data_IF_026032301328
#
_entry.id   IF_026032301328
#
_cell.length_a   1.000
_cell.length_b   1.000
_cell.length_c   1.000
_cell.angle_alpha   90.00
_cell.angle_beta   90.00
_cell.angle_gamma   90.00
#
_symmetry.space_group_name_H-M   'P 1'
#
loop_
_entity.id
_entity.type
_entity.pdbx_description
1 polymer ?
#
# COMPACT_ATOMS: atom_id res chain seq x y z
N UNK A 1 -26.37 2.44 -21.15
CA UNK A 1 -24.63 2.61 -21.76
C UNK A 1 -24.48 1.77 -21.86
N UNK A 2 -24.05 0.87 -22.77
CA UNK A 2 -22.65 -0.73 -23.19
C UNK A 2 -21.83 -0.20 -23.62
N UNK A 3 -20.83 -1.12 -23.68
CA UNK A 3 -19.42 -0.57 -23.61
C UNK A 3 -19.35 -0.02 -25.08
N UNK A 4 -20.22 -0.45 -26.28
CA UNK A 4 -20.12 0.36 -27.42
C UNK A 4 -19.59 1.98 -27.64
N UNK A 5 -20.22 2.68 -26.47
CA UNK A 5 -20.42 4.18 -27.12
C UNK A 5 -19.07 4.80 -26.08
N UNK A 6 -18.07 4.46 -25.55
CA UNK A 6 -17.06 5.00 -25.50
C UNK A 6 -16.04 5.61 -26.61
N UNK A 7 -15.58 6.68 -26.16
CA UNK A 7 -14.27 7.37 -27.25
C UNK A 7 -12.89 7.23 -26.70
N UNK A 8 -12.52 6.28 -26.73
CA UNK A 8 -11.00 6.27 -26.63
C UNK A 8 -10.14 7.37 -26.47
N UNK A 9 -10.27 8.09 -27.62
CA UNK A 9 -9.36 9.45 -27.69
C UNK A 9 -9.84 10.11 -27.26
N UNK A 10 -11.19 10.38 -26.50
CA UNK A 10 -11.70 11.88 -26.24
C UNK A 10 -11.21 11.41 -24.21
N UNK A 11 -11.37 9.93 -24.05
CA UNK A 11 -11.06 9.65 -22.72
C UNK A 11 -9.60 9.65 -22.14
N UNK A 12 -8.98 9.23 -23.19
CA UNK A 12 -7.36 9.53 -23.44
C UNK A 12 -6.54 10.92 -23.40
N UNK A 13 -7.65 12.20 -23.93
CA UNK A 13 -7.25 13.24 -24.04
C UNK A 13 -7.48 13.82 -22.32
N UNK A 14 -8.56 13.54 -22.17
CA UNK A 14 -8.95 13.67 -20.22
C UNK A 14 -7.84 13.28 -18.96
N UNK A 15 -7.57 12.04 -19.56
CA UNK A 15 -6.51 11.37 -18.78
C UNK A 15 -4.65 12.54 -18.97
N UNK A 16 -4.84 12.84 -20.10
CA UNK A 16 -3.35 13.48 -20.11
C UNK A 16 -3.71 14.81 -19.65
N UNK A 17 -4.97 15.64 -19.49
CA UNK A 17 -5.18 16.88 -19.09
C UNK A 17 -4.95 16.91 -17.20
N UNK A 18 -5.56 15.51 -17.06
CA UNK A 18 -5.06 15.65 -15.73
C UNK A 18 -3.70 15.30 -15.07
N UNK A 19 -2.92 14.55 -15.69
CA UNK A 19 -1.33 14.46 -16.11
C UNK A 19 -0.69 15.62 -15.95
N UNK A 20 -0.90 16.48 -16.95
CA UNK A 20 -0.44 17.75 -16.99
C UNK A 20 -0.71 18.79 -15.42
N UNK A 21 -2.12 18.62 -15.31
CA UNK A 21 -2.18 18.87 -13.88
C UNK A 21 -1.80 18.60 -12.49
N UNK A 22 -0.97 17.75 -13.18
CA UNK A 22 0.35 16.68 -11.89
C UNK A 22 -0.99 16.14 -10.83
N UNK A 23 -1.67 15.66 -11.38
CA UNK A 23 -3.06 14.52 -10.96
C UNK A 23 -2.48 13.34 -11.37
N UNK A 24 -1.11 12.73 -10.87
CA UNK A 24 -0.30 11.16 -11.13
C UNK A 24 -1.27 10.49 -11.07
N UNK A 25 -1.36 10.41 -9.56
CA UNK A 25 -2.49 9.01 -9.24
C UNK A 25 -3.73 9.12 -10.23
N UNK A 26 -4.64 10.24 -10.48
CA UNK A 26 -5.66 9.92 -11.11
C UNK A 26 -6.11 9.76 -12.78
N UNK A 27 -4.60 10.43 -13.22
CA UNK A 27 -4.14 10.08 -14.25
C UNK A 27 -3.32 8.44 -14.50
N UNK A 28 -2.76 8.08 -13.23
CA UNK A 28 -2.17 6.62 -13.62
C UNK A 28 -3.55 5.59 -13.25
N UNK A 29 -4.97 5.96 -12.61
CA UNK A 29 -5.98 5.46 -12.60
C UNK A 29 -6.65 4.89 -13.72
N UNK A 30 -7.00 5.86 -14.33
CA UNK A 30 -7.37 6.57 -16.02
C UNK A 30 -6.73 5.73 -17.20
N UNK A 31 -5.55 5.89 -16.90
CA UNK A 31 -4.22 5.64 -17.91
C UNK A 31 -4.64 3.70 -17.89
N UNK A 32 -4.90 3.24 -16.73
CA UNK A 32 -4.62 1.89 -16.21
C UNK A 32 -6.25 1.17 -16.83
N UNK A 33 -7.40 1.55 -16.61
CA UNK A 33 -8.84 1.74 -17.21
C UNK A 33 -8.69 1.60 -18.60
N UNK A 34 -8.19 2.78 -19.10
CA UNK A 34 -7.86 2.64 -20.83
C UNK A 34 -7.34 1.29 -21.15
N UNK A 35 -6.34 1.25 -21.13
CA UNK A 35 -5.59 0.45 -21.39
C UNK A 35 -5.92 -1.25 -20.98
N UNK A 36 -6.44 -1.63 -20.52
CA UNK A 36 -7.58 -2.69 -19.72
C UNK A 36 -8.80 -2.87 -20.75
N UNK A 37 -9.73 -1.84 -21.17
CA UNK A 37 -10.74 -1.28 -21.89
C UNK A 37 -10.32 -1.53 -23.18
N UNK A 38 -9.35 -1.20 -23.78
CA UNK A 38 -8.27 -1.18 -25.19
C UNK A 38 -7.08 -1.49 -25.72
N UNK A 39 -6.96 -2.45 -25.05
CA UNK A 39 -5.04 -2.81 -25.41
C UNK A 39 -4.26 -2.32 -26.67
N UNK A 40 -5.14 -2.68 -27.51
CA UNK A 40 -4.49 -2.95 -28.73
C UNK A 40 -4.57 -1.22 -29.22
N UNK A 41 -4.53 -0.40 -28.62
CA UNK A 41 -4.25 1.11 -28.89
C UNK A 41 -3.18 1.33 -28.42
N UNK A 42 -1.59 1.50 -29.10
CA UNK A 42 -0.56 1.65 -28.85
C UNK A 42 -0.43 2.85 -28.43
N UNK A 43 -1.15 4.44 -28.70
CA UNK A 43 -0.94 5.23 -27.83
C UNK A 43 -1.48 5.35 -26.37
N UNK A 44 -2.64 4.29 -25.69
CA UNK A 44 -3.32 4.02 -25.09
C UNK A 44 -1.72 3.34 -23.71
N UNK A 45 -1.47 2.21 -24.68
CA UNK A 45 -0.61 1.55 -23.56
C UNK A 45 0.57 2.28 -23.92
N UNK A 46 1.22 3.13 -24.35
CA UNK A 46 2.47 4.02 -23.81
C UNK A 46 2.19 4.76 -23.20
N UNK A 47 1.03 5.75 -23.19
CA UNK A 47 0.16 6.99 -22.15
C UNK A 47 0.65 5.90 -20.74
N UNK A 48 -0.20 4.78 -20.70
CA UNK A 48 -0.32 3.86 -18.86
C UNK A 48 0.91 3.54 -18.56
N UNK A 49 2.12 3.64 -19.89
CA UNK A 49 3.13 3.03 -19.64
C UNK A 49 4.14 4.33 -18.88
N UNK A 50 4.03 5.47 -19.44
CA UNK A 50 4.63 6.77 -19.39
C UNK A 50 4.03 6.93 -17.63
N UNK A 51 2.49 7.40 -17.85
CA UNK A 51 1.85 7.78 -16.39
C UNK A 51 2.44 6.73 -14.98
N UNK A 52 2.50 5.58 -15.65
CA UNK A 52 3.01 4.49 -14.50
C UNK A 52 4.61 5.03 -13.86
N UNK A 53 5.70 5.13 -14.77
CA UNK A 53 6.58 5.95 -14.56
C UNK A 53 7.01 6.74 -13.81
N UNK A 54 6.11 8.12 -14.16
CA UNK A 54 6.33 9.27 -13.46
C UNK A 54 5.33 9.09 -12.02
N UNK A 55 4.31 8.24 -12.28
CA UNK A 55 3.68 7.70 -10.81
C UNK A 55 5.09 7.17 -9.93
N UNK A 56 5.79 6.48 -10.11
CA UNK A 56 7.15 5.99 -9.35
C UNK A 56 8.13 6.63 -9.05
N UNK A 57 8.30 7.71 -10.17
CA UNK A 57 8.97 8.55 -9.79
C UNK A 57 8.97 9.63 -8.76
N UNK A 58 7.60 9.97 -8.77
CA UNK A 58 6.78 10.70 -7.98
C UNK A 58 7.00 10.45 -5.93
N UNK A 59 6.46 9.09 -6.36
CA UNK A 59 6.60 8.03 -5.25
C UNK A 59 7.96 7.79 -4.35
N UNK A 60 8.99 8.12 -5.25
CA UNK A 60 10.53 7.61 -4.71
C UNK A 60 11.21 9.17 -4.28
N UNK A 61 10.20 10.22 -4.83
CA UNK A 61 10.76 11.77 -4.17
C UNK A 61 10.17 11.92 -3.10
N UNK A 62 8.72 11.93 -2.65
CA UNK A 62 8.08 11.47 -1.57
C UNK A 62 8.63 10.93 -0.49
N UNK A 63 9.23 9.68 -0.58
CA UNK A 63 10.14 8.72 0.30
C UNK A 63 11.51 9.22 0.38
N UNK A 64 12.12 9.98 -0.48
CA UNK A 64 13.28 11.04 -0.18
C UNK A 64 12.59 12.30 0.90
N UNK A 65 11.64 12.73 0.56
CA UNK A 65 11.39 14.13 1.13
C UNK A 65 10.77 13.69 2.66
N UNK A 66 10.75 12.14 2.65
CA UNK A 66 9.94 12.09 4.26
C UNK A 66 8.37 12.13 4.48
N UNK A 67 8.09 12.45 3.08
CA UNK A 67 6.59 12.36 2.74
C UNK A 67 5.97 10.85 2.70
N UNK A 68 6.27 10.42 4.11
CA UNK A 68 6.27 8.95 3.69
C UNK A 68 4.71 8.43 3.81
N UNK A 69 3.50 9.14 4.22
CA UNK A 69 2.36 9.06 4.03
C UNK A 69 1.80 8.91 2.80
N UNK A 70 1.80 9.91 2.19
CA UNK A 70 1.97 10.45 0.40
C UNK A 70 2.44 8.77 -0.18
N UNK A 71 4.29 8.56 -0.07
CA UNK A 71 4.87 7.73 -0.59
C UNK A 71 3.87 6.39 -0.46
N UNK A 72 2.94 6.32 0.64
CA UNK A 72 2.28 5.00 0.70
C UNK A 72 1.08 4.97 0.06
N UNK A 73 0.29 6.08 0.00
CA UNK A 73 -0.99 5.98 -1.15
C UNK A 73 -0.96 5.60 -2.27
N UNK A 74 0.46 6.30 -3.00
CA UNK A 74 1.33 6.33 -4.53
C UNK A 74 1.07 4.27 -4.43
N UNK A 75 1.94 4.48 -4.00
CA UNK A 75 2.21 2.51 -3.51
C UNK A 75 1.71 1.86 -3.54
N UNK A 76 -0.40 1.58 -2.89
CA UNK A 76 -1.17 1.37 -2.65
C UNK A 76 -1.65 1.31 -4.28
N UNK A 77 -1.75 1.78 -4.67
CA UNK A 77 -2.40 2.24 -6.89
C UNK A 77 -1.69 1.55 -7.63
N UNK A 78 0.15 1.42 -6.83
CA UNK A 78 1.07 0.75 -7.62
C UNK A 78 1.21 -0.71 -7.71
N UNK A 79 0.70 -1.07 -6.40
CA UNK A 79 0.91 -2.56 -5.75
C UNK A 79 0.34 -3.92 -6.43
N UNK A 80 -0.61 -3.57 -7.04
CA UNK A 80 -1.46 -4.65 -8.20
C UNK A 80 -0.92 -4.41 -9.18
N UNK A 81 0.28 -4.16 -9.76
CA UNK A 81 1.38 -4.13 -10.71
C UNK A 81 2.60 -4.72 -10.25
N UNK A 82 2.61 -5.86 -11.05
CA UNK A 82 3.41 -6.81 -10.58
C UNK A 82 4.72 -6.89 -11.13
N UNK A 83 4.94 -5.97 -12.11
CA UNK A 83 6.61 -5.94 -12.45
C UNK A 83 7.28 -5.07 -11.75
N UNK A 84 6.47 -3.72 -10.97
CA UNK A 84 7.34 -2.85 -10.28
C UNK A 84 6.95 -2.62 -9.03
N UNK A 85 6.20 -3.33 -8.07
CA UNK A 85 5.77 -3.91 -6.91
C UNK A 85 7.01 -4.28 -5.85
N UNK A 86 7.28 -4.48 -6.33
CA UNK A 86 9.01 -5.56 -5.08
C UNK A 86 10.06 -4.77 -5.17
N UNK A 87 10.65 -3.71 -5.51
CA UNK A 87 11.78 -2.95 -5.24
C UNK A 87 11.07 -1.36 -4.63
N UNK A 88 9.89 -1.17 -5.09
CA UNK A 88 9.80 0.00 -4.40
C UNK A 88 8.81 -0.40 -2.90
N UNK A 89 8.29 -1.35 -3.02
CA UNK A 89 7.83 -1.80 -1.46
C UNK A 89 9.14 -2.01 -0.57
N UNK A 90 10.20 -2.26 -0.96
CA UNK A 90 11.47 -2.25 0.27
C UNK A 90 11.76 -0.92 0.22
N UNK A 91 12.25 -0.30 -0.68
CA UNK A 91 12.63 0.92 -0.59
C UNK A 91 11.55 2.22 0.40
N UNK A 92 9.92 2.04 0.20
CA UNK A 92 9.06 2.64 0.73
C UNK A 92 9.24 1.25 2.49
N UNK A 93 9.44 0.60 2.72
CA UNK A 93 9.26 -0.37 3.86
C UNK A 93 10.59 0.20 4.87
N UNK A 94 11.38 0.32 4.34
CA UNK A 94 12.72 0.78 4.83
C UNK A 94 13.22 2.08 5.31
N UNK A 95 12.17 3.17 4.50
CA UNK A 95 11.91 4.12 5.04
C UNK A 95 10.69 4.46 5.91
N UNK A 96 9.71 3.63 5.86
CA UNK A 96 8.69 4.09 6.82
C UNK A 96 8.95 3.21 8.11
N UNK A 97 9.57 2.27 7.77
CA UNK A 97 10.04 1.42 9.38
C UNK A 97 10.77 2.64 10.46
N UNK A 98 12.14 3.09 9.66
CA UNK A 98 12.67 4.23 10.35
C UNK A 98 12.07 5.69 11.09
N UNK A 99 11.14 5.56 10.01
CA UNK A 99 10.74 7.66 10.20
C UNK A 99 9.25 8.10 10.66
N UNK A 100 7.94 6.55 10.58
CA UNK A 100 6.75 6.62 10.76
C UNK A 100 6.82 5.93 12.19
N UNK A 101 5.70 6.37 12.82
CA UNK A 101 5.26 6.09 13.67
C UNK A 101 4.92 4.50 13.68
N UNK A 102 4.93 3.17 14.41
CA UNK A 102 4.23 2.10 14.60
C UNK A 102 2.80 1.98 13.69
N UNK A 103 2.25 2.97 14.42
CA UNK A 103 0.17 3.42 14.29
C UNK A 103 0.11 3.32 12.68
N UNK A 104 1.13 4.95 11.81
CA UNK A 104 1.11 4.74 11.03
C UNK A 104 1.46 4.01 9.89
N UNK A 105 3.05 3.78 9.67
CA UNK A 105 2.77 2.09 8.95
C UNK A 105 1.87 0.83 9.21
N UNK A 106 1.43 0.79 10.44
CA UNK A 106 0.26 -0.53 10.59
C UNK A 106 -0.84 -0.08 10.10
N UNK A 107 -1.53 1.73 10.29
CA UNK A 107 -2.52 1.60 9.19
C UNK A 107 -2.29 1.73 7.40
N UNK A 108 -1.19 2.32 7.14
CA UNK A 108 -1.07 2.28 5.83
C UNK A 108 -1.08 0.55 5.32
N UNK A 109 -0.68 -0.64 6.29
CA UNK A 109 -0.62 -1.77 5.84
C UNK A 109 -2.22 -2.66 5.83
N UNK A 110 -3.07 -2.02 6.69
CA UNK A 110 -4.45 -2.17 6.83
C UNK A 110 -5.77 -2.03 5.50
N UNK A 111 -5.50 -1.58 4.59
CA UNK A 111 -5.92 -1.45 3.43
C UNK A 111 -5.73 -2.55 1.85
N UNK A 112 -4.93 -3.42 2.49
CA UNK A 112 -5.10 -4.95 1.83
C UNK A 112 -5.53 -5.89 1.71
N UNK A 113 -6.55 -6.56 0.21
CA UNK A 113 -7.02 -7.91 0.46
C UNK A 113 -5.89 -8.62 0.58
N UNK A 114 -6.16 -9.70 1.46
CA UNK A 114 -4.90 -11.18 1.49
C UNK A 114 -5.13 -11.69 -0.32
N UNK A 115 -3.68 -12.15 -0.63
CA UNK A 115 -3.00 -12.70 -1.80
C UNK A 115 -1.78 -13.53 -1.24
N UNK A 116 -1.85 -14.34 -2.04
CA UNK A 116 -0.65 -15.30 -1.91
C UNK A 116 0.80 -14.87 -2.34
N UNK A 117 0.88 -13.81 -2.86
CA UNK A 117 1.96 -12.98 -3.73
C UNK A 117 3.01 -12.92 -2.68
N UNK A 118 4.23 -12.74 -3.37
CA UNK A 118 5.45 -12.47 -2.62
C UNK A 118 5.79 -11.24 -1.85
N UNK A 119 4.93 -10.53 -2.75
CA UNK A 119 4.68 -8.82 -2.27
C UNK A 119 3.92 -8.83 -0.75
N UNK A 120 2.96 -10.20 -0.61
CA UNK A 120 2.53 -9.64 0.69
C UNK A 120 2.96 -10.54 1.90
N UNK A 121 3.82 -11.33 1.51
CA UNK A 121 4.19 -11.80 2.65
C UNK A 121 5.51 -10.77 2.90
N UNK A 122 6.20 -9.91 2.02
CA UNK A 122 6.97 -9.03 2.30
C UNK A 122 6.33 -7.74 3.55
N UNK A 123 4.79 -7.80 3.44
CA UNK A 123 4.15 -6.81 4.30
C UNK A 123 3.80 -7.11 5.63
N UNK A 124 3.86 -8.30 5.95
CA UNK A 124 3.75 -9.44 6.51
C UNK A 124 5.29 -9.43 7.51
N UNK A 125 6.09 -9.21 7.04
CA UNK A 125 7.49 -9.33 7.59
C UNK A 125 7.98 -7.36 8.19
N UNK A 126 7.51 -6.56 7.15
CA UNK A 126 7.80 -5.37 7.35
C UNK A 126 6.74 -4.87 9.15
N UNK A 127 5.52 -5.60 8.80
CA UNK A 127 4.82 -5.39 10.01
C UNK A 127 5.33 -6.18 11.12
N UNK A 128 5.77 -7.68 11.11
CA UNK A 128 6.50 -8.10 12.24
C UNK A 128 7.68 -7.04 13.22
N UNK A 129 8.22 -6.46 12.38
CA UNK A 129 9.25 -5.40 12.56
C UNK A 129 8.84 -4.40 13.20
N UNK A 130 7.92 -3.72 13.54
CA UNK A 130 7.12 -2.65 14.16
C UNK A 130 6.15 -3.10 15.10
N UNK A 131 5.26 -4.94 15.36
CA UNK A 131 5.05 -5.15 15.81
C UNK A 131 4.78 -5.03 17.30
N UNK A 132 5.83 -5.35 18.05
CA UNK A 132 6.19 -4.79 19.50
C UNK A 132 5.61 -3.29 20.10
N UNK A 133 6.01 -2.68 18.71
CA UNK A 133 5.94 -0.85 19.12
C UNK A 133 4.39 -0.67 18.99
N UNK A 134 3.38 -1.31 18.92
CA UNK A 134 1.87 -1.14 17.84
C UNK A 134 1.05 -0.84 19.70
N UNK A 135 0.54 -0.17 19.71
CA UNK A 135 -0.87 0.11 20.82
C UNK A 135 -1.20 -0.63 21.37
N UNK A 136 -1.55 -1.27 22.59
CA UNK A 136 -2.12 -2.46 22.67
C UNK A 136 -3.75 -1.81 22.77
N UNK A 137 -4.54 -2.60 21.35
CA UNK A 137 -5.79 -2.36 20.99
C UNK A 137 -6.42 -3.87 20.76
N UNK A 138 -7.35 -3.94 20.63
CA UNK A 138 -8.37 -5.13 20.24
C UNK A 138 -7.82 -5.49 18.84
N UNK A 139 -7.96 -4.11 17.91
CA UNK A 139 -8.11 -4.16 16.52
C UNK A 139 -6.49 -4.17 16.06
N UNK A 140 -5.20 -3.81 16.82
CA UNK A 140 -3.99 -4.42 16.81
C UNK A 140 -3.41 -5.76 17.15
N UNK A 141 -4.44 -6.41 18.16
CA UNK A 141 -4.22 -8.17 18.47
C UNK A 141 -4.76 -8.57 17.45
N UNK A 142 -5.72 -8.42 16.58
CA UNK A 142 -6.38 -9.11 15.57
C UNK A 142 -5.58 -9.11 14.36
N UNK A 143 -5.21 -7.75 13.93
CA UNK A 143 -3.99 -7.75 12.70
C UNK A 143 -2.82 -8.60 12.89
N UNK A 144 -2.30 -8.96 14.54
CA UNK A 144 -1.51 -9.83 14.55
C UNK A 144 -1.45 -11.33 14.48
N UNK A 145 -2.69 -11.71 15.02
CA UNK A 145 -3.50 -13.12 14.45
C UNK A 145 -3.37 -12.94 12.91
N UNK A 146 -3.82 -12.41 12.08
CA UNK A 146 -4.14 -12.03 11.27
C UNK A 146 -2.60 -12.25 10.45
N UNK A 147 -1.38 -11.63 10.74
CA UNK A 147 0.08 -12.08 10.11
C UNK A 147 -0.03 -13.17 10.61
N UNK A 148 -0.24 -13.77 11.43
CA UNK A 148 0.39 -15.39 11.65
C UNK A 148 0.17 -16.43 11.07
N UNK A 149 -1.15 -16.03 10.63
CA UNK A 149 -2.04 -17.00 9.20
C UNK A 149 -0.66 -17.10 7.79
N UNK A 150 -0.67 -15.45 7.82
CA UNK A 150 0.74 -15.59 6.52
C UNK A 150 2.13 -15.97 7.47
N UNK A 151 2.43 -15.49 8.05
CA UNK A 151 3.99 -15.68 8.73
C UNK A 151 3.94 -16.81 9.89
N UNK A 152 3.46 -17.90 9.82
CA UNK A 152 3.30 -19.39 11.06
C UNK A 152 4.78 -19.10 11.86
N UNK A 153 4.53 -18.38 12.91
CA UNK A 153 5.49 -19.13 13.65
C UNK A 153 6.61 -17.93 13.81
N UNK A 154 6.19 -16.96 13.24
CA UNK A 154 7.11 -15.73 13.31
C UNK A 154 7.34 -15.02 15.30
N UNK A 155 8.70 -14.94 15.65
CA UNK A 155 8.85 -14.60 16.83
C UNK A 155 8.26 -13.18 17.29
N UNK A 156 8.89 -12.37 15.99
CA UNK A 156 8.46 -10.80 16.25
C UNK A 156 7.02 -10.74 16.74
N UNK A 157 6.39 -11.17 15.92
CA UNK A 157 4.65 -11.00 16.01
C UNK A 157 4.31 -12.15 17.18
N UNK A 158 4.49 -12.87 17.46
CA UNK A 158 4.01 -14.04 18.89
C UNK A 158 4.66 -12.47 20.29
N UNK A 159 5.84 -12.52 20.06
CA UNK A 159 6.19 -11.64 21.38
C UNK A 159 5.34 -10.17 21.48
N UNK A 160 5.23 -9.68 20.35
CA UNK A 160 4.44 -8.58 20.42
C UNK A 160 2.99 -8.51 21.03
N UNK A 161 2.41 -9.80 20.59
CA UNK A 161 1.06 -10.22 20.63
C UNK A 161 1.20 -10.38 21.84
N UNK A 162 1.97 -11.63 22.63
CA UNK A 162 2.22 -11.65 24.21
C UNK A 162 2.02 -10.40 25.10
N UNK A 163 2.91 -9.61 24.65
CA UNK A 163 3.22 -8.16 24.94
C UNK A 163 1.51 -7.22 25.56
N UNK A 164 0.76 -7.45 24.09
CA UNK A 164 -0.69 -6.56 23.89
C UNK A 164 -1.53 -7.45 24.88
N UNK A 165 -1.67 -8.87 24.63
CA UNK A 165 -2.80 -9.20 25.58
C UNK A 165 -2.00 -8.95 27.31
N UNK A 166 -1.26 -9.03 27.69
CA UNK A 166 -0.65 -9.15 28.91
C UNK A 166 -0.98 -7.69 29.52
N UNK A 167 -0.56 -6.54 28.13
CA UNK A 167 -0.99 -5.09 28.73
C UNK A 167 -2.61 -4.38 28.64
N UNK A 168 -3.29 -5.52 27.85
CA UNK A 168 -4.88 -5.35 27.84
C UNK A 168 -5.40 -5.92 29.36
N UNK A 169 -4.97 -7.23 29.64
CA UNK A 169 -5.61 -7.44 30.89
C UNK A 169 -5.01 -6.60 32.43
N UNK A 170 -4.10 -6.04 32.26
CA UNK A 170 -3.65 -5.46 33.67
C UNK A 170 -4.29 -3.92 33.06
N UNK A 171 -4.73 -3.72 32.39
CA UNK A 171 -5.51 -2.30 31.70
C UNK A 171 -7.06 -2.49 32.50
N UNK A 172 -7.78 -4.00 31.76
CA UNK A 172 -8.81 -3.88 32.73
C UNK A 172 -8.98 -4.56 33.79
N UNK A 173 -7.81 -5.13 34.43
CA UNK A 173 -7.93 -5.55 36.29
C UNK A 173 -8.02 -3.76 36.84
N UNK A 174 -7.45 -2.61 36.37
CA UNK A 174 -7.24 -1.53 37.07
C UNK A 174 -7.99 -0.75 37.03
N UNK A 175 -9.24 -1.03 35.86
CA UNK A 175 -10.74 -0.17 35.96
C UNK A 175 -11.64 -0.71 36.95
N UNK A 176 -11.38 -1.91 37.61
CA UNK A 176 -12.16 -3.00 38.46
C UNK A 176 -12.33 -2.30 39.62
N UNK A 177 -11.26 -1.23 40.23
CA UNK A 177 -10.91 -1.13 41.41
C UNK A 177 -11.31 0.82 41.71
#
# INVERSE_FOLDING_TARGET
MTEHDRDPSAELREAQSKFRARQFDVAYLEAQSLAKAFPDIPSISAFASATRKSLNAHCKALIKSGELEKAWHIFLHLSDDTEFAPALFDSWTDAAVIDLPATSVAQCLDGFTPSDSDTEKRKWLTLARIFEQLPSNEKNIELGFYALRHLPGNKSILDGLDHMINQSQRTAQSEII
#
